data_IF_936037881270
#
_entry.id   IF_936037881270
#
_cell.length_a   1.000
_cell.length_b   1.000
_cell.length_c   1.000
_cell.angle_alpha   90.00
_cell.angle_beta   90.00
_cell.angle_gamma   90.00
#
_symmetry.space_group_name_H-M   'P 1'
#
loop_
_entity.id
_entity.type
_entity.pdbx_description
1 polymer ?
#
# COMPACT_ATOMS: atom_id res chain seq x y z
N UNK A 1 3.82 14.65 2.10
CA UNK A 1 4.78 14.66 2.75
C UNK A 1 6.05 14.59 2.64
N UNK A 2 6.77 14.41 3.44
CA UNK A 2 7.95 14.76 3.31
C UNK A 2 9.18 13.88 3.05
N UNK A 3 9.71 13.44 1.89
CA UNK A 3 10.43 11.86 1.55
C UNK A 3 12.25 12.14 1.33
N UNK A 4 12.29 13.82 2.37
CA UNK A 4 13.82 13.76 2.66
C UNK A 4 14.60 12.34 2.96
N UNK A 5 15.44 12.28 2.42
CA UNK A 5 16.28 11.35 3.27
C UNK A 5 16.34 10.93 5.26
N UNK A 6 16.81 12.16 6.09
CA UNK A 6 16.80 12.09 6.97
C UNK A 6 15.69 12.01 7.57
N UNK A 7 14.50 12.83 6.79
CA UNK A 7 12.89 12.44 7.47
C UNK A 7 12.40 11.02 7.29
N UNK A 8 12.99 9.96 6.60
CA UNK A 8 12.53 8.63 6.24
C UNK A 8 13.41 8.18 7.14
N UNK A 9 14.33 8.32 7.31
CA UNK A 9 14.82 7.39 8.78
C UNK A 9 14.79 7.71 9.96
N UNK A 10 14.06 9.65 10.12
CA UNK A 10 13.75 9.85 11.38
C UNK A 10 12.14 8.82 11.67
N UNK A 11 11.66 8.90 11.16
CA UNK A 11 9.70 8.24 10.48
C UNK A 11 9.93 6.78 10.86
N UNK A 12 11.15 6.03 10.52
CA UNK A 12 11.48 4.64 10.33
C UNK A 12 11.75 4.51 12.44
N UNK A 13 12.19 5.24 12.35
CA UNK A 13 13.12 4.98 14.09
C UNK A 13 12.45 5.18 15.07
N UNK A 14 11.09 6.60 14.59
CA UNK A 14 10.02 7.07 15.84
C UNK A 14 9.13 5.25 15.18
N UNK A 15 8.81 4.98 14.41
CA UNK A 15 8.19 3.82 14.24
C UNK A 15 8.44 2.68 15.14
N UNK A 16 9.41 2.22 14.79
CA UNK A 16 10.40 1.51 15.69
C UNK A 16 10.33 1.58 16.82
N UNK A 17 10.33 2.68 17.94
CA UNK A 17 10.20 2.78 18.64
C UNK A 17 8.95 2.78 19.55
N UNK A 18 7.61 3.26 18.92
CA UNK A 18 6.43 2.99 19.09
C UNK A 18 6.07 1.78 19.28
N UNK A 19 6.91 0.57 18.36
CA UNK A 19 6.06 -0.34 18.10
C UNK A 19 7.01 -1.25 18.97
N UNK A 20 8.01 -0.88 19.98
CA UNK A 20 8.84 -1.78 20.89
C UNK A 20 9.76 -2.98 19.84
N UNK A 21 10.28 -2.56 18.56
CA UNK A 21 10.43 -3.58 17.95
C UNK A 21 12.21 -2.87 17.40
N UNK A 22 13.03 -3.49 16.72
CA UNK A 22 14.38 -3.46 16.40
C UNK A 22 14.15 -3.41 14.62
N UNK A 23 13.00 -3.86 14.10
CA UNK A 23 12.69 -4.08 12.79
C UNK A 23 11.55 -4.51 12.35
N UNK A 24 11.48 -4.24 11.33
CA UNK A 24 9.77 -4.32 10.74
C UNK A 24 9.71 -5.34 9.62
N UNK A 25 8.90 -6.00 9.57
CA UNK A 25 8.81 -6.92 8.14
C UNK A 25 8.80 -6.18 7.13
N UNK A 26 7.86 -4.80 7.15
CA UNK A 26 7.83 -4.29 5.33
C UNK A 26 7.78 -2.90 5.92
N UNK A 27 8.40 -2.31 5.24
CA UNK A 27 8.29 -0.43 5.29
C UNK A 27 7.64 0.15 4.22
N UNK A 28 6.55 0.43 4.29
CA UNK A 28 5.70 1.14 3.10
C UNK A 28 5.92 2.48 3.11
N UNK A 29 6.39 3.10 2.01
CA UNK A 29 6.17 4.53 1.64
C UNK A 29 5.01 4.93 1.47
N UNK A 30 4.47 6.03 1.98
CA UNK A 30 2.60 6.15 1.70
C UNK A 30 2.40 7.55 1.18
N UNK A 31 2.58 7.18 -0.38
CA UNK A 31 2.01 8.10 -1.36
C UNK A 31 3.10 8.60 -1.69
N UNK A 32 4.36 8.64 -1.96
CA UNK A 32 5.10 9.21 -3.00
C UNK A 32 5.10 9.44 -4.39
N UNK A 33 5.32 11.02 -5.13
CA UNK A 33 4.50 11.17 -6.37
C UNK A 33 5.64 10.15 -6.95
N UNK A 34 5.31 9.84 -8.60
CA UNK A 34 6.40 9.27 -9.51
C UNK A 34 8.08 9.81 -8.86
N UNK A 35 8.09 10.90 -9.26
CA UNK A 35 9.25 11.68 -9.61
C UNK A 35 9.83 11.60 -8.61
N UNK A 36 9.39 11.42 -7.27
CA UNK A 36 10.32 11.22 -6.18
C UNK A 36 11.10 9.24 -5.84
N UNK A 37 10.59 8.83 -6.84
CA UNK A 37 11.37 7.27 -6.92
C UNK A 37 12.80 7.52 -8.07
N UNK A 38 13.49 8.86 -7.39
CA UNK A 38 15.02 8.44 -7.76
C UNK A 38 15.83 8.01 -7.23
N UNK A 39 17.44 8.36 -7.37
CA UNK A 39 18.59 7.74 -6.94
C UNK A 39 18.91 8.09 -5.40
N UNK A 40 18.19 9.29 -4.74
CA UNK A 40 18.36 10.10 -3.48
C UNK A 40 17.37 9.37 -2.44
N UNK A 41 16.55 8.93 -3.57
CA UNK A 41 15.23 8.02 -2.26
C UNK A 41 15.88 6.42 -2.19
N UNK A 42 16.16 5.95 -3.60
CA UNK A 42 17.02 4.58 -3.10
C UNK A 42 17.70 4.55 -2.22
N UNK A 43 19.05 5.42 -2.31
CA UNK A 43 20.06 5.60 -1.34
C UNK A 43 19.90 5.46 -0.10
N UNK A 44 18.84 6.27 0.25
CA UNK A 44 17.69 6.32 1.81
C UNK A 44 17.76 4.69 1.90
N UNK A 45 16.89 4.18 1.20
CA UNK A 45 16.04 2.81 1.24
C UNK A 45 17.40 1.55 1.28
N UNK A 46 18.42 1.56 0.88
CA UNK A 46 19.34 1.29 1.28
C UNK A 46 20.04 1.24 2.25
N UNK A 47 20.15 2.37 2.70
CA UNK A 47 20.69 2.86 4.07
C UNK A 47 19.63 2.02 5.36
N UNK A 48 18.39 2.10 4.74
CA UNK A 48 17.23 1.04 5.59
C UNK A 48 17.25 -0.34 5.71
N UNK A 49 17.78 -0.63 4.67
CA UNK A 49 17.99 -2.43 4.35
C UNK A 49 19.70 -2.72 5.38
N UNK A 50 20.68 -2.13 5.03
CA UNK A 50 21.67 -1.84 5.52
C UNK A 50 22.16 -1.44 7.05
N UNK A 51 21.17 -1.06 7.74
CA UNK A 51 21.22 -0.93 9.12
C UNK A 51 19.86 -2.12 9.50
N UNK A 52 19.41 -2.88 8.64
CA UNK A 52 18.50 -3.94 9.11
C UNK A 52 17.31 -3.46 10.04
N UNK A 53 16.77 -1.70 9.30
CA UNK A 53 15.46 -1.76 10.19
C UNK A 53 14.35 -2.34 9.42
N UNK A 54 13.89 -2.48 8.23
CA UNK A 54 13.05 -2.76 7.63
C UNK A 54 13.48 -4.68 6.88
N UNK A 55 12.69 -5.55 6.67
CA UNK A 55 13.14 -6.71 5.67
C UNK A 55 13.29 -6.43 4.41
N UNK A 56 11.65 -5.65 4.19
CA UNK A 56 11.15 -5.47 2.82
C UNK A 56 11.21 -3.95 2.63
N UNK A 57 10.73 -3.68 1.77
CA UNK A 57 10.92 -2.18 1.15
C UNK A 57 9.66 -2.25 0.29
N UNK A 58 8.92 -1.34 0.23
CA UNK A 58 7.47 -1.29 -0.37
C UNK A 58 6.82 0.16 -0.77
N UNK A 59 5.63 0.60 -1.63
CA UNK A 59 4.86 1.58 -1.82
C UNK A 59 3.67 1.54 -1.62
N UNK A 60 2.82 2.17 -0.81
CA UNK A 60 1.40 2.24 -0.72
C UNK A 60 1.05 3.43 -1.38
N UNK A 61 0.62 3.50 -2.66
CA UNK A 61 0.49 4.81 -3.61
C UNK A 61 -1.01 4.64 -4.57
N UNK A 62 -1.44 5.88 -5.53
CA UNK A 62 -2.23 5.73 -6.27
C UNK A 62 -1.79 5.13 -7.93
N UNK A 63 -2.28 5.05 -8.47
CA UNK A 63 -1.73 4.67 -9.67
C UNK A 63 -0.48 4.21 -10.18
N UNK A 64 -0.51 5.86 -10.82
CA UNK A 64 0.79 5.87 -11.60
C UNK A 64 1.99 5.89 -10.75
N UNK A 65 2.54 6.09 -9.58
CA UNK A 65 3.77 5.73 -8.94
C UNK A 65 3.44 4.24 -8.38
N UNK A 66 2.31 3.20 -8.73
CA UNK A 66 2.51 1.93 -8.47
C UNK A 66 2.95 1.42 -9.95
N UNK A 67 2.19 1.82 -10.63
CA UNK A 67 3.18 1.71 -12.46
C UNK A 67 4.61 2.38 -12.89
N UNK A 68 4.72 3.46 -11.86
CA UNK A 68 6.27 3.55 -11.99
C UNK A 68 7.42 2.76 -11.48
N UNK A 69 6.58 1.70 -9.77
CA UNK A 69 7.37 1.33 -8.98
C UNK A 69 7.69 -0.29 -9.45
N UNK A 70 6.49 -0.38 -10.70
CA UNK A 70 6.48 -2.23 -11.27
C UNK A 70 8.03 -2.81 -11.97
N UNK A 71 8.20 -3.73 -11.49
CA UNK A 71 9.81 -4.46 -11.99
C UNK A 71 10.82 -3.46 -11.13
N UNK A 72 10.58 -2.42 -10.47
CA UNK A 72 11.88 -2.04 -9.98
C UNK A 72 12.25 -2.66 -8.81
N UNK A 73 13.41 -3.00 -8.33
CA UNK A 73 14.10 -4.47 -7.41
C UNK A 73 13.91 -3.33 -5.96
N UNK A 74 13.91 -1.90 -6.23
CA UNK A 74 14.12 -1.48 -4.47
C UNK A 74 12.66 -1.14 -4.09
N UNK A 75 11.62 -1.88 -4.53
CA UNK A 75 10.29 -1.90 -4.38
C UNK A 75 9.66 -3.16 -3.82
N UNK A 76 9.95 -4.29 -3.15
CA UNK A 76 9.45 -5.69 -3.17
C UNK A 76 7.99 -5.55 -2.97
N UNK A 77 7.42 -4.98 -2.02
CA UNK A 77 6.15 -4.80 -1.67
C UNK A 77 4.73 -3.38 -2.78
N UNK A 78 4.12 -3.67 -3.70
CA UNK A 78 3.58 -2.60 -4.10
C UNK A 78 2.07 -3.11 -3.48
N UNK A 79 1.79 -1.36 -3.00
CA UNK A 79 0.06 -1.59 -2.15
C UNK A 79 -0.34 -0.73 -2.62
N UNK A 80 -1.28 -0.66 -3.96
CA UNK A 80 -2.27 -0.18 -4.70
C UNK A 80 -3.64 -0.11 -4.21
N UNK A 81 -4.06 0.90 -4.60
CA UNK A 81 -5.93 0.98 -4.29
C UNK A 81 -6.35 0.05 -5.12
N UNK A 82 -6.97 -0.52 -4.69
CA UNK A 82 -7.83 -2.39 -5.97
C UNK A 82 -9.12 -2.25 -4.90
N UNK A 83 -10.38 -1.65 -5.32
CA UNK A 83 -11.80 -2.64 -5.14
C UNK A 83 -12.38 -2.73 -6.21
N UNK A 84 -13.79 -2.96 -6.15
CA UNK A 84 -14.70 -3.70 -6.84
C UNK A 84 -15.00 -2.09 -7.88
N UNK A 85 -14.97 -0.99 -6.80
CA UNK A 85 -14.81 0.50 -7.43
C UNK A 85 -14.08 1.06 -8.06
N UNK A 86 -12.76 0.64 -7.84
CA UNK A 86 -11.34 1.12 -7.93
C UNK A 86 -10.48 -0.22 -8.78
N UNK A 87 -11.08 -0.62 -9.75
CA UNK A 87 -10.10 -1.78 -10.57
C UNK A 87 -9.04 -1.07 -11.78
N UNK A 88 -8.66 -0.28 -11.58
CA UNK A 88 -7.66 0.15 -12.75
C UNK A 88 -6.30 -0.16 -12.15
N UNK A 89 -5.85 -0.70 -11.10
CA UNK A 89 -4.91 -1.61 -10.65
C UNK A 89 -4.53 -2.31 -11.64
N UNK A 90 -5.55 -3.05 -11.68
CA UNK A 90 -5.43 -4.39 -12.39
C UNK A 90 -4.08 -4.89 -13.26
N UNK A 91 -3.88 -4.30 -14.52
CA UNK A 91 -3.20 -4.07 -14.96
C UNK A 91 -1.85 -4.19 -14.48
N UNK A 92 -1.15 -3.19 -13.75
CA UNK A 92 0.07 -2.98 -12.75
C UNK A 92 0.32 -4.24 -11.89
N UNK A 93 -1.11 -4.97 -10.90
CA UNK A 93 -0.92 -6.01 -10.25
C UNK A 93 -0.49 -6.56 -11.02
N UNK A 94 -1.30 -7.11 -12.26
CA UNK A 94 -0.86 -8.49 -12.88
C UNK A 94 0.86 -8.30 -13.30
N UNK A 95 1.36 -7.08 -13.54
CA UNK A 95 2.60 -6.67 -13.89
C UNK A 95 3.65 -7.03 -13.05
N UNK A 96 3.12 -6.45 -11.59
CA UNK A 96 4.37 -6.96 -10.38
C UNK A 96 4.22 -7.70 -10.14
N UNK A 97 3.19 -9.04 -10.38
CA UNK A 97 3.50 -10.62 -9.99
C UNK A 97 4.13 -11.00 -10.92
N UNK A 98 4.19 -10.85 -12.05
CA UNK A 98 5.55 -11.33 -13.06
C UNK A 98 6.34 -10.58 -12.51
N UNK A 99 6.93 -9.81 -12.24
CA UNK A 99 7.84 -9.46 -11.77
C UNK A 99 8.95 -9.96 -10.45
N UNK A 100 8.10 -10.76 -9.95
CA UNK A 100 7.83 -11.20 -8.29
C UNK A 100 8.03 -10.08 -7.30
N UNK A 101 7.07 -9.22 -8.17
CA UNK A 101 7.24 -8.17 -6.34
C UNK A 101 5.73 -8.58 -5.50
N UNK A 102 5.52 -8.46 -4.35
CA UNK A 102 3.94 -9.13 -3.49
C UNK A 102 3.19 -7.54 -3.88
N UNK A 103 2.01 -7.93 -3.68
CA UNK A 103 0.77 -6.51 -4.24
C UNK A 103 -0.19 -7.14 -2.89
N UNK A 104 -0.44 -5.83 -1.93
CA UNK A 104 -1.24 -5.56 -1.14
C UNK A 104 -2.35 -4.64 -1.50
N UNK A 105 -3.82 -5.41 -0.99
CA UNK A 105 -4.94 -4.11 -1.52
C UNK A 105 -4.90 -3.24 -0.84
N UNK A 106 -4.71 -1.76 -0.90
CA UNK A 106 -5.02 -0.77 -0.16
C UNK A 106 -6.78 -0.62 -0.84
N UNK A 107 -7.64 0.02 0.51
CA UNK A 107 -9.22 -0.04 1.04
C UNK A 107 -9.63 -1.04 0.05
N UNK A 108 -9.79 -2.61 0.16
CA UNK A 108 -10.53 -3.53 -0.67
C UNK A 108 -12.27 -3.05 -0.87
N UNK A 109 -12.44 -2.28 0.65
CA UNK A 109 -13.68 -1.84 0.93
C UNK A 109 -14.70 -0.72 0.78
N UNK A 110 -13.63 -0.31 -0.44
CA UNK A 110 -14.22 1.21 -0.85
C UNK A 110 -14.63 1.94 0.08
N UNK A 111 -13.74 2.12 1.56
CA UNK A 111 -14.75 3.00 2.26
C UNK A 111 -16.21 2.71 2.81
N UNK A 112 -16.22 1.70 2.91
CA UNK A 112 -17.31 0.89 2.84
C UNK A 112 -18.70 1.72 2.12
N UNK A 113 -17.92 2.03 0.92
CA UNK A 113 -19.44 2.75 0.43
C UNK A 113 -20.16 1.56 -0.68
N UNK A 114 -19.74 0.60 -0.61
CA UNK A 114 -20.91 -0.40 -1.12
C UNK A 114 -22.44 -0.92 0.23
N UNK A 115 -22.04 0.18 1.53
CA UNK A 115 -23.18 -0.05 2.05
C UNK A 115 -25.08 0.14 1.31
N UNK A 116 -25.52 -0.90 1.37
CA UNK A 116 -27.14 -1.05 0.52
C UNK A 116 -27.33 0.65 1.55
N UNK A 117 -28.28 1.22 0.61
CA UNK A 117 -29.43 1.96 1.33
C UNK A 117 -30.15 0.97 2.26
N UNK A 118 -30.16 1.31 3.80
CA UNK A 118 -31.21 0.04 4.35
C UNK A 118 -32.71 -0.19 4.03
N UNK A 119 -32.73 1.44 3.49
CA UNK A 119 -34.30 1.33 3.16
C UNK A 119 -34.45 0.36 1.95
N UNK A 120 -33.63 0.34 1.16
CA UNK A 120 -34.16 -0.29 -0.07
C UNK A 120 -33.51 -1.63 -0.38
N UNK A 121 -32.57 -1.97 0.69
CA UNK A 121 -32.24 -3.79 0.95
C UNK A 121 -33.36 -4.20 1.29
N UNK A 122 -33.86 -3.84 2.85
CA UNK A 122 -35.21 -4.51 3.33
C UNK A 122 -36.50 -4.66 2.28
N UNK A 123 -36.23 -4.37 1.82
CA UNK A 123 -37.27 -4.19 0.21
C UNK A 123 -37.06 -5.34 -0.65
N UNK A 124 -36.12 -5.84 -0.32
CA UNK A 124 -35.76 -7.58 -1.33
C UNK A 124 -35.96 -8.48 -0.37
N UNK A 125 -36.43 -9.47 -0.91
CA UNK A 125 -36.23 -10.76 -0.53
C UNK A 125 -35.13 -11.26 0.43
N UNK A 126 -33.94 -11.13 -0.23
CA UNK A 126 -32.65 -11.41 0.23
C UNK A 126 -32.76 -10.77 2.18
N UNK A 127 -32.92 -9.14 1.56
CA UNK A 127 -33.00 -8.37 2.86
C UNK A 127 -33.80 -8.62 4.41
N UNK A 128 -35.09 -9.40 3.99
CA UNK A 128 -35.77 -9.66 5.04
C UNK A 128 -35.04 -11.31 5.52
N UNK A 129 -34.81 -12.35 4.78
CA UNK A 129 -33.86 -13.12 5.55
C UNK A 129 -33.05 -12.83 6.69
N UNK A 130 -32.42 -11.71 6.87
CA UNK A 130 -31.23 -11.49 7.55
C UNK A 130 -31.96 -10.66 8.75
N UNK A 131 -33.46 -10.37 8.81
CA UNK A 131 -34.12 -10.01 9.69
C UNK A 131 -34.82 -11.28 10.56
N UNK A 132 -34.75 -12.29 9.62
CA UNK A 132 -35.87 -13.31 10.39
C UNK A 132 -34.47 -14.68 11.53
N UNK A 133 -33.54 -14.41 10.96
CA UNK A 133 -32.52 -15.37 12.29
C UNK A 133 -31.89 -13.85 12.95
#
# INVERSE_FOLDING_TARGET
KDFSPQRILDDVGTSLRRLGLERVSVLLLHGPNPDLLNDALRAVLEQVRERGLARQVGINAHLATIEAAVGDPDFQVLMPFLSVREPQAGAAIAAAGRAGQTVIAAGPLARMSFRPPWRDWLTRPSGRWYLAR
#
